data_IF_171818167107
#
_entry.id   IF_171818167107
#
_cell.length_a   1.000
_cell.length_b   1.000
_cell.length_c   1.000
_cell.angle_alpha   90.00
_cell.angle_beta   90.00
_cell.angle_gamma   90.00
#
_symmetry.space_group_name_H-M   'P 1'
#
loop_
_entity.id
_entity.type
_entity.pdbx_description
1 polymer ?
#
# COMPACT_ATOMS: atom_id res chain seq x y z
N UNK A 1 28.18 -12.82 15.18
CA UNK A 1 28.42 -12.19 14.61
C UNK A 1 28.01 -11.90 12.94
N UNK A 2 28.66 -13.12 12.55
CA UNK A 2 28.25 -13.31 11.01
C UNK A 2 26.51 -13.81 10.70
N UNK A 3 26.01 -14.64 11.36
CA UNK A 3 24.67 -15.61 11.48
C UNK A 3 23.54 -14.03 12.06
N UNK A 4 23.90 -13.25 12.42
CA UNK A 4 22.72 -12.08 13.20
C UNK A 4 23.11 -11.13 11.67
N UNK A 5 23.79 -10.82 10.94
CA UNK A 5 23.96 -10.62 10.16
C UNK A 5 23.43 -10.64 9.09
N UNK A 6 23.64 -12.57 8.45
CA UNK A 6 23.57 -13.05 7.57
C UNK A 6 21.59 -13.07 7.73
N UNK A 7 21.23 -12.88 9.01
CA UNK A 7 19.53 -13.16 9.61
C UNK A 7 18.92 -12.09 8.86
N UNK A 8 19.49 -10.85 9.53
CA UNK A 8 18.58 -9.54 8.88
C UNK A 8 18.74 -9.30 7.66
N UNK A 9 19.70 -9.83 6.35
CA UNK A 9 19.71 -9.55 5.13
C UNK A 9 18.20 -10.20 4.57
N UNK A 10 18.13 -11.32 5.04
CA UNK A 10 16.77 -11.87 4.79
C UNK A 10 15.77 -11.74 5.29
N UNK A 11 15.81 -11.63 6.41
CA UNK A 11 14.65 -10.85 7.40
C UNK A 11 14.02 -9.70 6.80
N UNK A 12 14.68 -9.04 6.52
CA UNK A 12 14.29 -7.25 6.59
C UNK A 12 13.32 -6.88 5.22
N UNK A 13 14.12 -7.71 4.19
CA UNK A 13 13.33 -7.43 2.62
C UNK A 13 12.09 -8.54 2.75
N UNK A 14 12.45 -9.52 3.27
CA UNK A 14 11.18 -10.84 3.23
C UNK A 14 9.62 -10.18 4.21
N UNK A 15 10.26 -9.23 5.26
CA UNK A 15 9.41 -8.82 5.64
C UNK A 15 8.38 -7.28 5.03
N UNK A 16 9.47 -7.28 4.64
CA UNK A 16 8.82 -5.90 3.65
C UNK A 16 7.74 -6.45 2.85
N UNK A 17 8.24 -7.53 1.58
CA UNK A 17 7.25 -8.16 1.40
C UNK A 17 6.35 -8.56 1.50
N UNK A 18 6.01 -9.15 2.79
CA UNK A 18 4.99 -9.92 3.53
C UNK A 18 4.23 -8.21 4.19
N UNK A 19 4.16 -7.57 4.85
CA UNK A 19 4.18 -6.95 5.03
C UNK A 19 3.48 -5.50 4.01
N UNK A 20 3.78 -5.37 3.24
CA UNK A 20 3.80 -4.44 1.76
C UNK A 20 2.27 -5.69 1.09
N UNK A 21 2.29 -6.91 0.95
CA UNK A 21 1.08 -7.33 0.28
C UNK A 21 -0.14 -7.26 1.77
N UNK A 22 0.22 -7.39 2.91
CA UNK A 22 -1.04 -7.49 3.86
C UNK A 22 -1.43 -5.85 3.85
N UNK A 23 -0.91 -5.30 3.57
CA UNK A 23 -1.54 -3.55 3.72
C UNK A 23 -2.22 -3.35 2.26
N UNK A 24 -1.45 -3.71 1.10
CA UNK A 24 -2.17 -3.11 0.04
C UNK A 24 -3.46 -3.59 -0.02
N UNK A 25 -3.97 -4.45 -0.15
CA UNK A 25 -5.55 -4.38 0.27
C UNK A 25 -6.45 -3.49 0.77
N UNK A 26 -6.44 -3.30 2.19
CA UNK A 26 -7.15 -2.48 2.97
C UNK A 26 -6.37 -0.90 2.56
N UNK A 27 -5.90 -0.64 2.04
CA UNK A 27 -4.90 0.54 1.29
C UNK A 27 -5.50 1.30 0.23
N UNK A 28 -5.39 0.29 -0.45
CA UNK A 28 -5.92 0.22 -1.93
C UNK A 28 -7.70 0.36 -1.57
N UNK A 29 -8.12 0.13 -0.87
CA UNK A 29 -9.72 0.57 -0.68
C UNK A 29 -9.87 1.04 -0.01
N UNK A 30 -9.19 1.64 1.18
CA UNK A 30 -9.51 3.25 1.51
C UNK A 30 -9.37 4.31 0.42
N UNK A 31 -8.14 4.23 -0.29
CA UNK A 31 -7.88 5.07 -1.31
C UNK A 31 -8.67 5.45 -2.10
N UNK A 32 -9.34 4.13 -2.95
CA UNK A 32 -10.23 4.43 -3.94
C UNK A 32 -11.41 4.92 -3.19
N UNK A 33 -12.34 4.16 -2.04
CA UNK A 33 -13.31 4.92 -1.45
C UNK A 33 -13.03 6.69 -1.07
N UNK A 34 -11.92 7.33 -0.74
CA UNK A 34 -11.71 8.46 -0.78
C UNK A 34 -11.75 9.33 -2.41
N UNK A 35 -11.45 8.69 -3.34
CA UNK A 35 -11.31 8.95 -4.59
C UNK A 35 -12.88 8.92 -5.04
N UNK A 36 -13.71 8.17 -4.71
CA UNK A 36 -14.70 8.00 -5.20
C UNK A 36 -15.42 9.03 -4.70
N UNK A 37 -15.50 9.51 -3.38
CA UNK A 37 -16.15 10.66 -2.30
C UNK A 37 -15.58 11.66 -2.71
N UNK A 38 -14.44 12.29 -3.17
CA UNK A 38 -14.40 13.61 -3.88
C UNK A 38 -14.64 13.34 -5.12
N UNK A 39 -15.52 12.61 -5.55
CA UNK A 39 -15.83 13.53 -7.13
C UNK A 39 -17.32 13.23 -6.87
N UNK A 40 -17.85 12.43 -5.85
CA UNK A 40 -19.66 12.31 -5.69
C UNK A 40 -19.48 13.91 -5.02
N UNK A 41 -18.88 14.79 -4.40
CA UNK A 41 -18.57 16.27 -4.19
C UNK A 41 -19.02 17.24 -5.47
N UNK A 42 -18.62 16.86 -6.47
CA UNK A 42 -18.81 17.60 -7.37
C UNK A 42 -19.44 17.40 -8.54
N UNK A 43 -19.55 15.64 -8.58
CA UNK A 43 -20.83 15.04 -9.34
C UNK A 43 -21.81 14.00 -9.09
N UNK A 44 -22.92 14.46 -8.61
CA UNK A 44 -24.22 13.71 -8.25
C UNK A 44 -23.30 11.98 -8.04
N UNK A 45 -23.42 11.52 -9.68
CA UNK A 45 -23.37 10.58 -9.88
C UNK A 45 -21.89 9.94 -10.44
N UNK A 46 -21.54 9.02 -10.41
CA UNK A 46 -20.41 8.65 -10.92
C UNK A 46 -20.50 7.09 -10.98
N UNK A 47 -19.95 7.36 -12.84
CA UNK A 47 -20.15 5.91 -13.67
C UNK A 47 -19.36 4.71 -13.07
N UNK A 48 -19.56 3.60 -13.68
CA UNK A 48 -18.91 2.22 -13.02
C UNK A 48 -17.53 2.55 -14.01
N UNK A 49 -17.59 3.22 -14.85
CA UNK A 49 -16.11 3.26 -15.78
C UNK A 49 -15.12 4.25 -15.24
N UNK A 50 -15.68 5.14 -14.40
CA UNK A 50 -14.81 6.25 -13.80
C UNK A 50 -14.52 5.58 -12.17
N UNK A 51 -15.09 4.62 -11.86
CA UNK A 51 -15.43 3.98 -10.58
C UNK A 51 -14.00 2.89 -10.68
N UNK A 52 -14.25 2.79 -12.14
CA UNK A 52 -12.95 1.38 -12.38
C UNK A 52 -11.30 2.17 -12.94
N UNK A 53 -11.29 3.47 -13.23
CA UNK A 53 -10.41 3.84 -13.66
C UNK A 53 -9.75 4.26 -12.31
N UNK A 54 -10.83 4.98 -11.26
CA UNK A 54 -9.92 5.48 -9.94
C UNK A 54 -9.53 4.14 -8.88
N UNK A 55 -10.39 3.11 -9.34
CA UNK A 55 -9.64 2.17 -8.61
C UNK A 55 -8.64 1.50 -9.11
N UNK A 56 -8.01 1.33 -10.61
CA UNK A 56 -6.75 1.67 -10.90
C UNK A 56 -5.51 2.51 -10.44
N UNK A 57 -6.32 3.58 -10.38
CA UNK A 57 -5.47 4.90 -9.62
C UNK A 57 -4.96 4.49 -8.62
N UNK A 58 -6.14 4.00 -7.21
CA UNK A 58 -5.70 3.74 -6.13
C UNK A 58 -4.82 2.69 -6.30
N UNK A 59 -4.74 1.87 -6.86
CA UNK A 59 -4.10 0.48 -6.99
C UNK A 59 -2.36 0.73 -6.79
N UNK A 60 -2.30 2.13 -8.03
CA UNK A 60 -0.94 2.14 -8.05
C UNK A 60 -0.54 3.17 -6.96
N UNK A 61 -1.08 4.04 -6.26
CA UNK A 61 -0.87 4.64 -5.48
C UNK A 61 -0.87 3.40 -4.06
N UNK A 62 -1.26 3.20 -3.78
CA UNK A 62 -1.21 2.41 -2.56
C UNK A 62 0.01 1.37 -2.68
N UNK A 63 0.33 0.67 -3.94
CA UNK A 63 1.37 -0.02 -3.92
C UNK A 63 2.36 0.88 -3.87
N UNK A 64 2.79 2.11 -3.95
CA UNK A 64 4.34 3.18 -3.77
C UNK A 64 4.17 3.20 -2.01
N UNK A 65 2.64 3.73 -1.75
CA UNK A 65 2.23 3.62 0.06
C UNK A 65 2.73 2.78 1.04
N UNK A 66 2.60 1.42 0.86
CA UNK A 66 2.45 -0.14 0.96
C UNK A 66 4.14 -0.12 0.92
N UNK A 67 5.31 -0.29 -0.19
CA UNK A 67 5.95 -0.36 -0.16
C UNK A 67 6.69 0.57 0.68
N UNK A 68 7.07 1.58 0.59
CA UNK A 68 7.86 2.50 1.50
C UNK A 68 7.00 2.47 2.86
N UNK A 69 6.25 2.38 3.83
CA UNK A 69 5.48 2.11 4.78
C UNK A 69 6.07 0.92 5.78
N UNK A 70 5.72 -0.11 4.61
CA UNK A 70 6.62 -1.20 5.28
C UNK A 70 8.12 -1.28 5.48
N UNK A 71 8.89 -0.82 4.15
CA UNK A 71 10.49 -0.61 3.95
C UNK A 71 10.92 0.60 5.66
N UNK A 72 10.14 1.54 5.50
CA UNK A 72 10.01 2.57 7.42
C UNK A 72 9.65 1.48 8.73
N UNK A 73 8.47 0.90 8.53
CA UNK A 73 7.78 0.04 9.63
C UNK A 73 9.48 -1.45 10.03
N UNK A 74 10.10 -1.78 9.14
CA UNK A 74 10.50 -3.21 9.40
C UNK A 74 11.96 -2.32 10.05
N UNK A 75 12.38 -1.13 9.00
CA UNK A 75 13.75 -0.40 9.93
C UNK A 75 13.51 0.17 10.86
N UNK A 76 12.16 0.25 11.60
CA UNK A 76 12.22 0.94 12.49
C UNK A 76 11.59 -0.58 13.65
N UNK A 77 11.21 -0.98 13.58
CA UNK A 77 10.58 -1.88 14.70
C UNK A 77 11.27 -3.73 14.68
N UNK A 78 11.96 -3.61 13.61
CA UNK A 78 13.09 -5.20 13.74
C UNK A 78 14.39 -4.33 13.94
N UNK A 79 14.86 -3.57 13.83
CA UNK A 79 15.75 -2.98 13.70
C UNK A 79 16.50 -2.71 15.10
#
# INVERSE_FOLDING_TARGET
MEFINFYRLFHDPIWTIILSAALFFPVRQLIWVLYVRKKQKTQKEVSEEEKKFLKKRAAFTSILLCVVFSYIYVNQVFK
#
